data_IF_511496338123
#
_entry.id   IF_511496338123
#
_cell.length_a   1.000
_cell.length_b   1.000
_cell.length_c   1.000
_cell.angle_alpha   90.00
_cell.angle_beta   90.00
_cell.angle_gamma   90.00
#
_symmetry.space_group_name_H-M   'P 1'
#
loop_
_entity.id
_entity.type
_entity.pdbx_description
1 polymer ?
#
# COMPACT_ATOMS: atom_id res chain seq x y z
N UNK A 1 -8.28 -8.57 -6.05
CA UNK A 1 -8.21 -9.98 -7.47
C UNK A 1 -7.42 -8.68 -8.71
N UNK A 2 -6.78 -9.67 -9.27
CA UNK A 2 -6.23 -8.30 -10.40
C UNK A 2 -7.41 -8.23 -11.36
N UNK A 3 -7.49 -6.80 -11.71
CA UNK A 3 -8.64 -6.53 -12.88
C UNK A 3 -8.72 -7.22 -14.07
N UNK A 4 -7.34 -7.25 -14.52
CA UNK A 4 -7.19 -8.38 -15.30
C UNK A 4 -8.00 -9.92 -15.55
N UNK A 5 -8.15 -10.44 -14.36
CA UNK A 5 -9.21 -12.00 -14.26
C UNK A 5 -10.61 -11.53 -14.23
N UNK A 6 -11.68 -10.78 -14.49
CA UNK A 6 -12.06 -10.50 -14.10
C UNK A 6 -13.03 -9.84 -15.80
N UNK A 7 -12.15 -9.35 -16.59
CA UNK A 7 -12.13 -9.45 -17.98
C UNK A 7 -12.19 -11.00 -18.55
N UNK A 8 -11.47 -11.60 -18.49
CA UNK A 8 -11.06 -13.15 -19.35
C UNK A 8 -10.89 -14.31 -17.62
N UNK A 9 -11.81 -14.71 -17.11
CA UNK A 9 -12.37 -15.77 -16.47
C UNK A 9 -11.48 -16.83 -16.54
N UNK A 10 -11.31 -17.94 -17.52
CA UNK A 10 -10.54 -18.80 -18.00
C UNK A 10 -9.05 -18.33 -17.86
N UNK A 11 -8.81 -17.62 -18.26
CA UNK A 11 -7.05 -17.18 -18.16
C UNK A 11 -6.66 -16.69 -16.49
N UNK A 12 -7.59 -16.56 -15.79
CA UNK A 12 -7.24 -16.32 -14.24
C UNK A 12 -5.77 -17.11 -13.98
N UNK A 13 -5.82 -18.65 -14.16
CA UNK A 13 -4.41 -18.90 -13.94
C UNK A 13 -2.94 -18.55 -14.46
N UNK A 14 -3.10 -18.41 -15.66
CA UNK A 14 -1.86 -18.08 -16.39
C UNK A 14 -1.50 -16.17 -16.01
N UNK A 15 -2.86 -15.88 -15.53
CA UNK A 15 -2.60 -14.02 -15.54
C UNK A 15 -1.72 -14.08 -13.77
N UNK A 16 -2.18 -15.17 -12.97
CA UNK A 16 -1.60 -15.56 -11.62
C UNK A 16 -0.17 -15.83 -11.54
N UNK A 17 -0.08 -16.48 -12.48
CA UNK A 17 1.28 -16.96 -12.81
C UNK A 17 2.32 -15.85 -13.45
N UNK A 18 1.81 -15.43 -14.35
CA UNK A 18 2.73 -14.35 -15.04
C UNK A 18 3.00 -13.19 -14.13
N UNK A 19 2.00 -12.87 -13.29
CA UNK A 19 2.47 -11.49 -12.31
C UNK A 19 3.07 -12.23 -11.43
N UNK A 20 3.17 -13.19 -10.76
CA UNK A 20 4.15 -14.17 -10.09
C UNK A 20 5.27 -14.31 -10.39
N UNK A 21 5.34 -14.39 -11.64
CA UNK A 21 6.60 -14.40 -12.28
C UNK A 21 7.24 -13.55 -12.66
N UNK A 22 6.24 -12.21 -12.67
CA UNK A 22 7.05 -10.98 -12.49
C UNK A 22 7.60 -10.42 -11.65
N UNK A 23 6.98 -10.56 -10.29
CA UNK A 23 7.23 -10.31 -8.95
C UNK A 23 8.48 -10.87 -8.58
N UNK A 24 8.81 -11.87 -8.69
CA UNK A 24 9.81 -12.85 -9.03
C UNK A 24 10.99 -12.14 -9.58
N UNK A 25 11.16 -12.34 -10.56
CA UNK A 25 11.82 -11.42 -11.66
C UNK A 25 12.44 -9.64 -10.62
N UNK A 26 11.41 -8.85 -9.99
CA UNK A 26 11.40 -7.52 -9.89
C UNK A 26 12.14 -8.37 -8.43
N UNK A 27 12.37 -9.22 -7.85
CA UNK A 27 12.68 -9.11 -6.29
C UNK A 27 14.33 -9.60 -6.62
N UNK A 28 14.73 -10.28 -7.89
CA UNK A 28 15.85 -10.55 -7.80
C UNK A 28 16.89 -9.76 -8.96
N UNK A 29 16.42 -8.68 -9.30
CA UNK A 29 17.16 -7.34 -9.90
C UNK A 29 17.47 -6.76 -8.92
N UNK A 30 18.87 -6.53 -8.51
CA UNK A 30 20.17 -5.96 -7.70
C UNK A 30 19.51 -4.46 -7.82
N UNK A 31 19.30 -3.82 -9.06
CA UNK A 31 18.75 -2.59 -9.32
C UNK A 31 17.53 -1.79 -8.90
N UNK A 32 16.51 -2.97 -8.13
CA UNK A 32 15.06 -2.68 -7.46
C UNK A 32 15.15 -3.27 -6.30
N UNK A 33 15.49 -2.14 -5.14
CA UNK A 33 15.50 -2.14 -3.43
C UNK A 33 14.39 -1.79 -3.27
N UNK A 34 14.00 -2.19 -2.25
CA UNK A 34 12.79 -2.01 -1.44
C UNK A 34 13.18 -0.98 -0.44
N UNK A 35 12.34 0.33 -0.72
CA UNK A 35 12.81 1.66 0.23
C UNK A 35 12.37 1.13 1.60
N UNK A 36 12.76 1.61 2.34
CA UNK A 36 12.42 2.02 3.81
C UNK A 36 10.66 2.15 4.65
N UNK A 37 10.36 2.86 3.84
CA UNK A 37 9.11 3.11 2.99
C UNK A 37 7.87 1.84 2.76
N UNK A 38 8.45 0.72 2.34
CA UNK A 38 7.86 -0.54 2.11
C UNK A 38 8.04 -1.58 2.80
N UNK A 39 7.61 -1.68 3.72
CA UNK A 39 7.87 -2.63 5.01
C UNK A 39 6.69 -3.59 4.71
N UNK A 40 6.39 -4.70 5.08
CA UNK A 40 5.06 -5.40 5.56
C UNK A 40 4.34 -5.19 6.47
N UNK A 41 4.58 -4.62 7.49
CA UNK A 41 3.92 -3.89 8.42
C UNK A 41 3.41 -1.93 7.47
N UNK A 42 4.01 -1.84 6.98
CA UNK A 42 3.49 -0.42 5.79
C UNK A 42 2.17 -0.88 4.84
N UNK A 43 2.80 -1.71 4.45
CA UNK A 43 1.73 -2.43 3.16
C UNK A 43 0.59 -2.51 3.82
N UNK A 44 0.49 -3.34 5.19
CA UNK A 44 -0.83 -4.03 5.99
C UNK A 44 -1.34 -2.46 5.77
N UNK A 45 -0.80 -1.61 6.97
CA UNK A 45 -1.37 -0.53 7.62
C UNK A 45 -2.32 0.37 5.63
N UNK A 46 -1.63 0.56 4.48
CA UNK A 46 -1.58 0.73 3.50
C UNK A 46 -3.27 0.10 2.75
N UNK A 47 -2.78 -0.93 2.83
CA UNK A 47 -4.25 -1.52 2.60
C UNK A 47 -5.76 -1.80 3.78
N UNK A 48 -5.25 -1.71 5.06
CA UNK A 48 -6.01 -0.97 5.75
C UNK A 48 -6.88 0.17 5.34
N UNK A 49 -6.11 1.14 5.50
CA UNK A 49 -6.42 2.55 5.17
C UNK A 49 -7.01 2.51 3.90
N UNK A 50 -7.00 2.03 2.68
CA UNK A 50 -7.86 1.53 1.60
C UNK A 50 -9.03 0.69 1.61
N UNK A 51 -9.05 0.05 2.69
CA UNK A 51 -10.57 -1.08 2.42
C UNK A 51 -11.19 -0.45 3.69
N UNK A 52 -10.92 0.44 4.73
CA UNK A 52 -11.68 0.37 6.00
C UNK A 52 -11.81 2.32 6.35
N UNK A 53 -11.33 3.28 4.97
CA UNK A 53 -10.94 4.63 5.00
C UNK A 53 -11.35 4.66 4.06
N UNK A 54 -11.60 3.82 2.88
CA UNK A 54 -11.50 4.51 1.42
C UNK A 54 -10.50 5.55 0.82
N UNK A 55 -9.25 5.54 1.33
CA UNK A 55 -8.32 6.58 0.74
C UNK A 55 -7.88 5.81 -0.12
N UNK A 56 -8.14 6.56 -1.33
CA UNK A 56 -7.85 6.12 -2.56
C UNK A 56 -6.54 6.53 -2.84
N UNK A 57 -6.07 7.49 -2.70
CA UNK A 57 -4.61 7.87 -3.19
C UNK A 57 -3.47 7.12 -2.83
N UNK A 58 -2.65 6.05 -3.27
CA UNK A 58 -1.72 5.61 -2.63
C UNK A 58 -0.51 6.13 -2.22
N UNK A 59 -0.14 7.29 -2.58
CA UNK A 59 0.92 7.60 -1.58
C UNK A 59 0.90 8.40 -0.49
N UNK A 60 -0.54 8.79 -0.45
CA UNK A 60 -0.97 9.94 0.85
C UNK A 60 -1.08 8.37 2.24
N UNK A 61 -1.64 7.36 1.88
CA UNK A 61 -1.68 6.17 2.32
C UNK A 61 -0.11 5.92 2.52
N UNK A 62 0.52 5.59 1.73
CA UNK A 62 1.91 5.36 1.85
C UNK A 62 2.79 6.18 2.91
N UNK A 63 2.71 7.35 2.87
CA UNK A 63 3.05 8.61 4.07
C UNK A 63 2.74 8.18 5.78
N UNK A 64 1.10 8.26 5.31
CA UNK A 64 0.23 8.01 6.26
C UNK A 64 0.86 6.56 7.51
N UNK A 65 0.97 5.48 6.69
CA UNK A 65 1.27 4.57 6.81
C UNK A 65 3.03 4.18 7.48
N UNK A 66 3.61 4.97 6.84
CA UNK A 66 4.94 5.30 7.08
C UNK A 66 5.17 5.69 8.78
N UNK A 67 4.27 6.91 8.46
CA UNK A 67 4.23 7.91 9.97
C UNK A 67 3.71 6.90 11.01
N UNK A 68 2.53 6.33 10.61
CA UNK A 68 2.24 5.38 12.29
C UNK A 68 2.63 3.97 12.38
N UNK A 69 3.73 3.33 11.40
CA UNK A 69 4.66 2.49 12.02
C UNK A 69 5.47 2.93 11.94
N UNK A 70 6.38 3.74 12.05
CA UNK A 70 7.52 4.68 12.74
C UNK A 70 7.35 5.26 14.44
N UNK A 71 5.74 5.18 14.47
CA UNK A 71 5.34 5.89 15.36
C UNK A 71 5.93 7.27 15.38
N UNK A 72 5.90 8.00 14.33
CA UNK A 72 6.35 9.61 14.09
C UNK A 72 5.28 10.56 13.97
N UNK A 73 5.58 11.67 14.19
CA UNK A 73 5.09 12.36 14.04
C UNK A 73 4.58 12.77 12.38
N UNK A 74 3.16 12.95 12.21
CA UNK A 74 2.98 13.36 10.67
C UNK A 74 2.69 14.92 9.73
N UNK A 75 3.71 15.79 9.22
CA UNK A 75 3.76 17.14 9.48
C UNK A 75 3.25 16.72 8.20
N UNK A 76 2.07 17.45 7.73
CA UNK A 76 1.38 17.84 6.43
C UNK A 76 0.73 18.90 6.17
N UNK A 77 0.31 19.98 5.20
CA UNK A 77 -0.28 21.14 5.22
C UNK A 77 -1.60 20.43 4.65
N UNK A 78 -1.98 18.89 3.90
CA UNK A 78 -2.67 18.27 2.96
C UNK A 78 -4.07 17.85 4.52
N UNK A 79 -4.95 18.28 4.28
CA UNK A 79 -6.04 18.40 5.01
C UNK A 79 -6.78 16.77 4.78
N UNK A 80 -6.64 16.46 3.78
CA UNK A 80 -7.14 14.98 3.17
C UNK A 80 -6.66 13.80 4.34
N UNK A 81 -5.26 14.07 4.04
CA UNK A 81 -4.56 12.78 4.87
C UNK A 81 -4.84 13.55 6.44
N UNK A 82 -4.93 14.68 7.33
CA UNK A 82 -5.27 14.59 8.26
C UNK A 82 -6.64 14.23 8.60
N UNK A 83 -7.47 13.97 7.85
CA UNK A 83 -9.19 13.30 7.58
C UNK A 83 -8.64 11.75 7.97
N UNK A 84 -7.90 11.54 7.16
CA UNK A 84 -7.85 9.90 6.58
C UNK A 84 -7.43 9.21 8.25
N UNK A 85 -6.69 10.02 9.16
CA UNK A 85 -5.83 9.55 10.42
C UNK A 85 -7.41 9.37 11.51
N UNK A 86 -8.25 10.35 11.21
CA UNK A 86 -9.30 10.52 12.34
C UNK A 86 -10.46 9.22 12.21
N UNK A 87 -10.61 8.85 11.17
CA UNK A 87 -11.47 7.78 11.16
C UNK A 87 -10.91 6.77 11.29
N UNK A 88 -9.66 6.12 11.75
CA UNK A 88 -9.51 5.15 11.93
C UNK A 88 -8.75 5.30 13.55
N UNK A 89 -8.35 3.97 13.73
CA UNK A 89 -7.86 4.22 15.50
C UNK A 89 -6.23 4.14 14.90
N UNK A 90 -5.65 3.87 13.98
CA UNK A 90 -4.18 4.11 13.62
C UNK A 90 -3.69 5.19 13.65
N UNK A 91 -3.46 5.79 14.87
CA UNK A 91 -2.88 7.61 14.52
C UNK A 91 -1.33 7.44 14.90
N UNK A 92 -0.61 8.16 13.76
CA UNK A 92 0.83 8.94 14.21
C UNK A 92 1.19 9.77 15.31
N UNK A 93 2.26 9.76 15.88
CA UNK A 93 2.51 10.42 17.43
C UNK A 93 2.14 11.60 16.71
N UNK A 94 1.05 12.06 17.99
CA UNK A 94 0.85 13.43 18.02
C UNK A 94 1.91 14.68 18.64
#
# INVERSE_FOLDING_TARGET
MLKLCRRDPARRGAYLEAYRRGLKALYSDERIMRTELISPVVEEIVDALLLEAGAEDYFNRLIYATAVALNATLLTEDDELATVGRELRLKPRG
#
